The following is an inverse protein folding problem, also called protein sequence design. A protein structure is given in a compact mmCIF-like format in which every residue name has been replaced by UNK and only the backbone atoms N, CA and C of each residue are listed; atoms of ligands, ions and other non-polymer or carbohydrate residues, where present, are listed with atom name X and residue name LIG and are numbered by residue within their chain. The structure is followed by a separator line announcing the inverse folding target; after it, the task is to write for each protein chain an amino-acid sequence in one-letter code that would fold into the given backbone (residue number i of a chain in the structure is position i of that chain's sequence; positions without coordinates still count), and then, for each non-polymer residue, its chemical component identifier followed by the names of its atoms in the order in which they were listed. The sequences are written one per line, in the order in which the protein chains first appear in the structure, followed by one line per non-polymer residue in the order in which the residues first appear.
data_IF_368861981284
#
_entry.id   IF_368861981284
#
_cell.length_a   1.000
_cell.length_b   1.000
_cell.length_c   1.000
_cell.angle_alpha   90.00
_cell.angle_beta   90.00
_cell.angle_gamma   90.00
#
_symmetry.space_group_name_H-M   'P 1'
#
loop_
_entity.id
_entity.type
_entity.pdbx_description
1 polymer ?
#
# COMPACT_ATOMS: atom_id res chain seq x y z
N UNK A 1 47.56 -7.71 -3.40
CA UNK A 1 46.23 -6.08 -3.36
C UNK A 1 45.95 -6.55 -4.74
N UNK A 2 46.43 -6.93 -5.71
CA UNK A 2 46.21 -6.69 -7.04
C UNK A 2 44.57 -7.02 -7.60
N UNK A 3 44.52 -8.59 -6.73
CA UNK A 3 43.23 -8.90 -7.02
C UNK A 3 41.89 -8.27 -6.58
N UNK A 4 42.13 -7.35 -5.19
CA UNK A 4 41.14 -6.82 -4.13
C UNK A 4 41.03 -5.53 -5.34
N UNK A 5 41.69 -4.96 -5.63
CA UNK A 5 41.41 -3.93 -6.82
C UNK A 5 40.97 -3.96 -8.08
N UNK A 6 41.26 -5.16 -8.63
CA UNK A 6 40.70 -5.61 -9.46
C UNK A 6 39.57 -6.16 -9.70
N UNK A 7 38.65 -7.12 -8.45
CA UNK A 7 37.72 -7.06 -8.00
C UNK A 7 36.52 -5.87 -7.85
N UNK A 8 37.07 -5.02 -7.04
CA UNK A 8 36.40 -3.64 -6.28
C UNK A 8 35.99 -2.81 -7.73
N UNK A 9 36.97 -3.20 -8.41
CA UNK A 9 36.84 -2.30 -9.89
C UNK A 9 36.07 -2.50 -10.54
N UNK A 10 35.86 -3.99 -10.91
CA UNK A 10 34.70 -4.74 -11.56
C UNK A 10 33.67 -4.36 -11.19
N UNK A 11 33.82 -4.69 -9.39
CA UNK A 11 32.16 -4.21 -9.15
C UNK A 11 31.62 -2.66 -9.05
N UNK A 12 32.57 -1.90 -9.11
CA UNK A 12 32.11 -0.47 -9.14
C UNK A 12 31.99 -0.35 -10.28
N UNK A 13 32.64 -0.82 -11.66
CA UNK A 13 32.08 -0.67 -12.99
C UNK A 13 30.35 -1.88 -13.10
N UNK A 14 30.49 -2.23 -13.03
CA UNK A 14 29.16 -2.87 -12.95
C UNK A 14 28.10 -2.31 -12.34
N UNK A 15 28.34 -1.31 -11.04
CA UNK A 15 27.10 -0.67 -10.44
C UNK A 15 27.31 0.78 -11.20
N UNK A 16 28.58 1.57 -11.94
CA UNK A 16 28.55 2.36 -12.16
C UNK A 16 27.26 2.23 -13.96
N UNK A 17 27.13 1.27 -14.49
CA UNK A 17 26.95 0.96 -15.84
C UNK A 17 25.53 0.45 -15.61
N UNK A 18 24.80 0.28 -14.49
CA UNK A 18 23.82 0.11 -14.20
C UNK A 18 22.95 1.73 -13.79
N UNK A 19 23.62 2.30 -12.97
CA UNK A 19 23.45 3.70 -12.39
C UNK A 19 23.20 4.52 -14.03
N UNK A 20 24.29 4.97 -14.72
CA UNK A 20 24.16 5.16 -16.41
C UNK A 20 22.83 4.63 -17.06
N UNK A 21 22.23 3.26 -17.13
CA UNK A 21 21.23 2.70 -17.87
C UNK A 21 20.14 3.27 -16.81
N UNK A 22 19.84 3.29 -15.73
CA UNK A 22 19.01 3.71 -14.77
C UNK A 22 18.32 5.43 -15.14
N UNK A 23 19.48 6.04 -14.76
CA UNK A 23 19.72 7.54 -15.48
C UNK A 23 19.29 8.10 -16.84
N UNK A 24 19.73 7.26 -17.93
CA UNK A 24 19.34 7.40 -19.33
C UNK A 24 18.28 6.46 -20.03
N UNK A 25 17.54 5.64 -19.44
CA UNK A 25 16.50 4.87 -19.26
C UNK A 25 14.94 5.92 -18.76
N UNK A 26 14.16 6.68 -19.33
CA UNK A 26 13.21 7.47 -19.16
C UNK A 26 11.94 6.67 -18.53
N UNK A 27 11.77 5.68 -18.71
CA UNK A 27 10.75 4.88 -18.61
C UNK A 27 10.24 4.06 -16.98
N UNK A 28 10.11 3.69 -16.78
CA UNK A 28 9.15 2.86 -15.85
C UNK A 28 10.02 1.14 -15.63
N UNK A 29 10.50 0.44 -14.67
CA UNK A 29 11.16 -1.04 -14.96
C UNK A 29 9.93 -1.78 -15.17
N UNK A 30 8.31 -1.22 -15.14
CA UNK A 30 7.31 -1.47 -15.54
C UNK A 30 7.54 -1.95 -17.29
N UNK A 31 7.91 -0.49 -17.66
CA UNK A 31 7.99 -0.63 -19.14
C UNK A 31 8.57 -1.23 -19.57
N UNK A 32 10.06 -2.51 -19.30
CA UNK A 32 10.68 -2.99 -19.24
C UNK A 32 9.91 -4.17 -19.52
N UNK A 33 9.25 -4.82 -19.14
CA UNK A 33 8.35 -5.96 -18.65
C UNK A 33 7.03 -6.34 -19.43
N UNK A 34 6.51 -4.93 -20.81
CA UNK A 34 5.55 -4.42 -20.67
C UNK A 34 4.16 -5.06 -19.96
N UNK A 35 4.47 -4.52 -18.54
CA UNK A 35 3.39 -4.74 -17.81
C UNK A 35 2.13 -3.91 -18.03
N UNK A 36 1.03 -4.53 -18.42
CA UNK A 36 -0.21 -4.05 -18.91
C UNK A 36 -1.12 -3.99 -17.87
N UNK A 37 -1.80 -3.25 -16.96
CA UNK A 37 -2.83 -3.93 -16.34
C UNK A 37 -4.12 -5.04 -17.10
N UNK A 38 -3.84 -5.84 -16.26
CA UNK A 38 -4.99 -7.07 -17.42
C UNK A 38 -6.81 -6.45 -16.85
N UNK A 39 -6.67 -6.26 -16.72
CA UNK A 39 -8.11 -4.98 -16.96
C UNK A 39 -8.47 -3.41 -16.86
N UNK A 40 -9.28 -3.32 -17.99
CA UNK A 40 -9.26 -1.55 -17.98
C UNK A 40 -9.82 -1.37 -16.57
N UNK A 41 -8.95 0.43 -16.60
CA UNK A 41 -10.26 1.29 -15.45
C UNK A 41 -11.51 0.62 -14.73
N UNK A 42 -12.06 0.65 -16.10
CA UNK A 42 -13.74 1.07 -15.65
C UNK A 42 -14.07 -0.78 -15.23
N UNK A 43 -13.49 -1.58 -15.66
CA UNK A 43 -14.03 -3.15 -14.78
C UNK A 43 -13.10 -2.80 -14.14
N UNK A 44 -12.24 -2.29 -13.36
CA UNK A 44 -11.93 -2.30 -11.57
C UNK A 44 -12.71 -1.40 -10.99
N UNK A 45 -13.32 -0.38 -11.31
CA UNK A 45 -14.30 0.34 -10.60
C UNK A 45 -15.57 -0.30 -10.63
N UNK A 46 -16.09 -1.13 -11.70
CA UNK A 46 -17.21 -2.14 -11.38
C UNK A 46 -17.22 -2.94 -10.73
N UNK A 47 -16.05 -4.19 -10.56
CA UNK A 47 -15.55 -5.11 -9.76
C UNK A 47 -15.55 -4.49 -8.31
N UNK A 48 -15.18 -3.55 -7.81
CA UNK A 48 -14.96 -2.98 -6.81
C UNK A 48 -15.94 -2.53 -6.11
N UNK A 49 -17.01 -1.89 -7.14
CA UNK A 49 -18.66 -2.03 -6.49
C UNK A 49 -19.12 -3.34 -6.11
N UNK A 50 -19.11 -4.73 -6.69
CA UNK A 50 -19.47 -5.42 -6.28
C UNK A 50 -19.55 -6.24 -5.67
N UNK A 51 -17.81 -6.31 -5.16
CA UNK A 51 -16.76 -6.40 -4.26
C UNK A 51 -17.74 -6.48 -2.92
N UNK A 52 -17.87 -4.54 -3.07
CA UNK A 52 -18.19 -4.14 -1.84
C UNK A 52 -20.13 -4.52 -1.60
N UNK A 53 -20.69 -4.35 -2.55
CA UNK A 53 -21.88 -5.24 -2.11
C UNK A 53 -21.84 -6.52 -2.26
N UNK A 54 -20.85 -7.51 -2.06
CA UNK A 54 -20.68 -8.92 -1.99
C UNK A 54 -20.82 -9.10 -0.10
N UNK A 55 -19.31 -8.08 0.15
CA UNK A 55 -19.40 -8.10 1.61
C UNK A 55 -20.74 -7.38 2.56
N UNK A 56 -21.10 -6.78 2.07
CA UNK A 56 -22.74 -6.03 2.39
C UNK A 56 -23.56 -7.33 2.79
N UNK A 57 -23.90 -7.95 1.52
CA UNK A 57 -24.65 -9.19 1.91
C UNK A 57 -24.23 -10.00 2.78
N UNK A 58 -22.70 -10.66 2.54
CA UNK A 58 -22.38 -11.33 3.84
C UNK A 58 -22.78 -10.77 4.99
N UNK A 59 -22.16 -9.88 5.52
CA UNK A 59 -22.73 -9.19 6.89
C UNK A 59 -24.57 -9.28 6.69
N UNK A 60 -25.00 -8.90 6.22
CA UNK A 60 -26.39 -9.26 6.48
C UNK A 60 -26.63 -10.64 6.15
N UNK A 61 -26.46 -11.45 5.73
CA UNK A 61 -26.98 -12.82 5.89
C UNK A 61 -26.49 -12.99 7.29
N UNK A 62 -25.83 -13.26 8.45
CA UNK A 62 -25.01 -13.03 9.71
C UNK A 62 -26.16 -12.13 10.13
N UNK A 63 -26.58 -11.00 10.26
CA UNK A 63 -27.31 -10.06 10.92
C UNK A 63 -29.04 -10.57 10.80
N UNK A 64 -29.16 -11.26 9.88
CA UNK A 64 -30.46 -11.82 9.73
C UNK A 64 -30.60 -12.62 10.41
N UNK A 65 -29.53 -13.74 10.54
CA UNK A 65 -29.18 -15.00 11.61
C UNK A 65 -29.74 -14.74 12.95
N UNK A 66 -29.33 -13.54 13.02
CA UNK A 66 -28.65 -13.16 14.69
C UNK A 66 -30.03 -11.57 14.75
N UNK A 67 -31.58 -11.50 14.32
CA UNK A 67 -32.34 -10.61 14.00
C UNK A 67 -32.02 -9.39 13.99
N UNK A 68 -30.78 -8.91 13.63
CA UNK A 68 -30.23 -7.74 13.69
C UNK A 68 -30.78 -7.20 12.57
N UNK A 69 -30.70 -5.32 12.25
CA UNK A 69 -31.34 -4.83 11.32
C UNK A 69 -30.18 -4.59 10.12
N UNK A 70 -30.42 -4.88 9.26
CA UNK A 70 -29.89 -5.05 7.71
C UNK A 70 -28.74 -3.50 7.94
N UNK A 71 -27.74 -3.50 7.27
CA UNK A 71 -26.79 -3.06 6.72
C UNK A 71 -27.00 -2.38 5.46
N UNK A 72 -26.81 -1.06 5.51
CA UNK A 72 -27.45 -0.28 3.67
C UNK A 72 -25.74 0.07 3.62
N UNK A 73 -25.64 0.18 2.28
CA UNK A 73 -24.42 1.08 1.86
C UNK A 73 -23.75 2.72 2.62
N UNK A 74 -24.77 3.19 2.78
CA UNK A 74 -24.92 4.16 3.52
C UNK A 74 -24.33 4.11 5.14
N UNK A 75 -24.43 3.06 5.99
CA UNK A 75 -24.03 2.41 7.03
C UNK A 75 -22.66 2.00 6.84
N UNK A 76 -22.24 1.21 5.96
CA UNK A 76 -21.18 1.06 5.67
C UNK A 76 -20.33 1.82 5.22
N UNK A 77 -20.57 2.92 4.37
CA UNK A 77 -19.49 3.88 4.61
C UNK A 77 -19.66 5.18 5.74
N UNK A 78 -20.59 5.30 5.93
CA UNK A 78 -20.25 5.98 7.67
C UNK A 78 -19.45 5.23 8.81
N UNK A 79 -19.49 3.74 9.06
CA UNK A 79 -18.93 2.99 9.75
C UNK A 79 -17.05 3.06 9.31
N UNK A 80 -16.83 2.97 7.76
CA UNK A 80 -15.95 2.93 7.53
C UNK A 80 -15.10 4.22 7.87
N UNK A 81 -15.52 5.58 7.72
CA UNK A 81 -15.21 6.79 8.27
C UNK A 81 -15.08 7.32 9.48
N UNK A 82 -15.93 6.54 10.34
CA UNK A 82 -15.50 6.33 11.31
C UNK A 82 -14.49 5.31 12.46
N UNK A 83 -13.87 4.55 11.52
CA UNK A 83 -12.89 3.68 12.18
C UNK A 83 -11.71 4.35 11.42
N UNK A 84 -11.85 4.69 10.37
CA UNK A 84 -10.58 5.71 9.52
C UNK A 84 -10.45 6.62 11.01
N UNK A 85 -11.06 7.66 11.56
CA UNK A 85 -10.70 8.41 12.40
C UNK A 85 -10.42 7.94 13.93
N UNK A 86 -10.84 7.02 13.91
CA UNK A 86 -9.97 5.98 14.97
C UNK A 86 -8.84 5.35 15.18
N UNK A 87 -8.42 4.67 13.90
CA UNK A 87 -7.24 4.76 13.37
C UNK A 87 -6.07 5.60 13.18
N UNK A 88 -6.82 6.92 12.61
CA UNK A 88 -5.88 8.01 12.80
C UNK A 88 -5.32 8.62 13.90
N UNK A 89 -6.22 9.06 14.85
CA UNK A 89 -6.35 9.02 16.58
C UNK A 89 -5.04 8.20 17.03
N UNK A 90 -4.68 6.84 16.39
CA UNK A 90 -4.49 5.94 17.36
C UNK A 90 -3.09 6.56 16.56
N UNK A 91 -2.97 6.69 15.64
CA UNK A 91 -1.47 7.08 14.36
C UNK A 91 -0.94 8.21 15.38
N UNK A 92 -1.70 9.18 15.27
CA UNK A 92 -1.17 10.50 15.97
C UNK A 92 -0.42 10.39 17.51
N UNK A 93 -1.39 9.65 18.50
CA UNK A 93 -0.74 9.34 19.65
C UNK A 93 0.22 8.47 19.64
N UNK A 94 0.36 7.22 18.95
CA UNK A 94 1.99 6.71 18.93
C UNK A 94 2.65 7.36 17.99
N UNK A 95 2.80 8.34 17.45
CA UNK A 95 3.78 9.18 17.04
C UNK A 95 4.27 10.14 18.16
N UNK A 96 2.86 11.07 18.20
CA UNK A 96 3.28 11.65 20.20
C UNK A 96 4.11 11.02 20.77
N UNK A 97 4.30 9.64 21.09
CA UNK A 97 4.58 8.99 22.33
C UNK A 97 6.12 8.61 21.30
N UNK A 98 5.96 8.38 20.27
CA UNK A 98 7.41 8.34 19.91
C UNK A 98 8.55 9.29 19.78
N UNK A 99 7.62 10.58 19.68
CA UNK A 99 8.64 12.06 19.99
C UNK A 99 8.91 11.98 21.30
N UNK A 100 8.20 12.13 22.34
CA UNK A 100 8.72 11.96 23.95
C UNK A 100 9.68 11.01 24.32
N UNK A 101 9.55 9.83 23.81
CA UNK A 101 10.61 8.73 23.39
C UNK A 101 12.31 9.21 22.91
N UNK A 102 12.19 9.58 21.91
CA UNK A 102 13.26 10.26 21.46
C UNK A 102 14.22 11.28 21.89
N UNK A 103 12.93 12.46 22.75
CA UNK A 103 13.37 13.23 23.99
C UNK A 103 13.82 13.21 25.02
N UNK A 104 13.31 11.53 25.48
CA UNK A 104 14.11 11.17 26.65
C UNK A 104 14.94 10.42 26.35
N UNK A 105 15.06 10.11 25.31
CA UNK A 105 16.34 8.94 25.06
C UNK A 105 18.23 9.84 24.53
N UNK A 106 17.40 11.11 24.21
CA UNK A 106 18.85 11.92 23.35
C UNK A 106 18.96 11.50 22.61
N UNK A 107 18.11 11.16 21.70
CA UNK A 107 18.75 10.57 20.12
C UNK A 107 17.90 11.35 19.54
#
# INVERSE_FOLDING_TARGET
MDFIFLTLGLVGFIVLVLVLLARAYPGSGADLVDWQPTRSYEDEARLETEDIQQMIEAQNEMRRRRGKSELTRADASRMAREDEAIRERQRRSYDDRLDELEDELGV
#
